data_IF_935229120042
#
_entry.id   IF_935229120042
#
_cell.length_a   1.000
_cell.length_b   1.000
_cell.length_c   1.000
_cell.angle_alpha   90.00
_cell.angle_beta   90.00
_cell.angle_gamma   90.00
#
_symmetry.space_group_name_H-M   'P 1'
#
loop_
_entity.id
_entity.type
_entity.pdbx_description
1 polymer ?
#
# COMPACT_ATOMS: atom_id res chain seq x y z
N UNK A 1 -4.60 -1.14 18.41
CA UNK A 1 -5.86 -2.02 17.18
C UNK A 1 -5.10 -2.10 15.84
N UNK A 2 -6.20 -2.25 15.01
CA UNK A 2 -5.35 -3.10 13.45
C UNK A 2 -4.42 -2.42 12.89
N UNK A 3 -3.95 -1.02 13.15
CA UNK A 3 -2.82 0.16 12.23
C UNK A 3 -1.57 -0.39 13.34
N UNK A 4 -1.73 -0.62 14.97
CA UNK A 4 -0.83 -0.29 15.74
C UNK A 4 0.01 -1.56 15.16
N UNK A 5 -0.75 -3.12 14.90
CA UNK A 5 -0.24 -4.41 15.19
C UNK A 5 0.62 -4.48 13.70
N UNK A 6 -0.06 -3.76 12.76
CA UNK A 6 0.97 -3.59 11.30
C UNK A 6 1.56 -2.62 11.24
N UNK A 7 1.85 -1.56 11.95
CA UNK A 7 3.23 -0.59 11.37
C UNK A 7 4.01 -1.79 12.93
N UNK A 8 4.01 -2.39 14.03
CA UNK A 8 5.00 -3.09 14.88
C UNK A 8 5.31 -4.00 14.11
N UNK A 9 4.55 -4.63 13.19
CA UNK A 9 4.64 -5.85 12.28
C UNK A 9 5.79 -4.98 11.21
N UNK A 10 5.68 -4.20 10.23
CA UNK A 10 6.33 -3.49 9.23
C UNK A 10 7.81 -2.83 10.04
N UNK A 11 8.14 -2.15 10.93
CA UNK A 11 8.74 -1.81 11.88
C UNK A 11 9.83 -3.09 11.93
N UNK A 12 9.37 -3.92 12.84
CA UNK A 12 9.82 -5.60 13.10
C UNK A 12 11.06 -5.86 11.62
N UNK A 13 9.65 -5.98 10.63
CA UNK A 13 10.67 -6.70 9.16
C UNK A 13 11.31 -6.05 8.37
N UNK A 14 10.81 -4.70 8.36
CA UNK A 14 12.05 -3.85 7.65
C UNK A 14 12.40 -2.67 7.88
N UNK A 15 12.37 -2.63 9.07
CA UNK A 15 13.03 -1.21 10.64
C UNK A 15 12.75 0.00 9.65
N UNK A 16 11.52 -0.09 8.98
CA UNK A 16 10.83 1.01 8.87
C UNK A 16 9.51 1.36 9.59
N UNK A 17 9.52 2.21 10.05
CA UNK A 17 7.91 2.92 11.11
C UNK A 17 7.24 4.61 10.19
N UNK A 18 6.48 3.12 9.60
CA UNK A 18 5.32 4.18 8.48
C UNK A 18 4.74 5.52 9.36
N UNK A 19 4.56 5.42 10.78
CA UNK A 19 4.61 6.56 11.59
C UNK A 19 4.85 8.07 10.92
N UNK A 20 6.44 8.31 10.88
CA UNK A 20 7.07 9.38 10.46
C UNK A 20 6.78 9.58 8.76
N UNK A 21 6.23 9.63 8.02
CA UNK A 21 5.78 9.27 6.71
C UNK A 21 4.72 10.20 6.33
N UNK A 22 4.04 10.94 5.48
CA UNK A 22 3.15 11.44 5.16
C UNK A 22 1.77 10.75 5.50
N UNK A 23 0.54 11.62 5.96
CA UNK A 23 -0.89 11.45 6.79
C UNK A 23 -1.16 10.23 5.01
N UNK A 24 -0.92 10.89 4.05
CA UNK A 24 -1.56 10.08 2.97
C UNK A 24 -0.56 8.43 2.49
N UNK A 25 0.57 8.54 2.96
CA UNK A 25 0.79 7.17 3.44
C UNK A 25 0.61 6.06 4.21
N UNK A 26 -0.43 6.76 4.88
CA UNK A 26 -0.44 6.60 6.60
C UNK A 26 -1.90 6.21 6.17
N UNK A 27 -2.55 6.88 5.67
CA UNK A 27 -4.14 6.43 5.20
C UNK A 27 -4.23 5.19 3.94
N UNK A 28 -3.16 5.31 2.81
CA UNK A 28 -2.85 4.19 2.38
C UNK A 28 -2.46 2.42 2.90
N UNK A 29 -1.83 2.88 3.81
CA UNK A 29 -1.43 1.41 4.74
C UNK A 29 -2.82 1.09 5.80
N UNK A 30 -3.74 2.33 6.07
CA UNK A 30 -4.54 1.81 6.90
C UNK A 30 -5.37 0.79 5.70
N UNK A 31 -5.85 1.47 4.96
CA UNK A 31 -6.69 0.92 4.09
C UNK A 31 -6.46 -0.30 3.74
N UNK A 32 -5.31 -0.31 3.18
CA UNK A 32 -4.62 -1.80 2.65
C UNK A 32 -5.02 -2.82 4.05
N UNK A 33 -4.46 -2.70 4.97
CA UNK A 33 -4.65 -3.57 6.34
C UNK A 33 -5.76 -3.81 6.77
N UNK A 34 -7.07 -2.76 6.51
CA UNK A 34 -8.05 -3.05 6.70
C UNK A 34 -9.00 -4.33 5.59
N UNK A 35 -8.48 -3.95 4.37
CA UNK A 35 -8.78 -4.46 3.27
C UNK A 35 -8.10 -5.92 2.99
N UNK A 36 -6.96 -6.12 3.46
CA UNK A 36 -6.13 -7.41 2.95
C UNK A 36 -5.77 -8.03 4.10
N UNK A 37 -6.50 -7.70 5.73
CA UNK A 37 -5.43 -8.16 6.83
C UNK A 37 -4.42 -7.70 6.95
N UNK A 38 -4.21 -7.21 8.37
CA UNK A 38 -3.06 -7.13 8.60
C UNK A 38 -1.62 -7.80 9.01
N UNK A 39 -1.75 -9.23 8.53
CA UNK A 39 -0.76 -9.96 8.29
C UNK A 39 -0.18 -10.46 6.80
N UNK A 40 -0.73 -9.88 5.90
CA UNK A 40 -0.21 -9.80 4.60
C UNK A 40 0.56 -8.64 4.57
N UNK A 41 1.88 -9.78 4.08
CA UNK A 41 3.18 -8.59 3.93
C UNK A 41 3.50 -8.17 2.86
N UNK A 42 1.88 -7.32 1.98
CA UNK A 42 2.59 -6.50 1.00
C UNK A 42 2.93 -5.33 0.99
N UNK A 43 2.51 -4.55 2.53
CA UNK A 43 3.18 -3.22 2.79
C UNK A 43 4.79 -3.47 3.13
N UNK A 44 5.09 -4.43 3.55
CA UNK A 44 6.40 -4.71 3.73
C UNK A 44 7.22 -5.56 2.76
N UNK A 45 6.55 -5.83 1.68
CA UNK A 45 6.84 -6.66 0.33
C UNK A 45 7.14 -5.33 -0.77
N UNK A 46 6.04 -4.26 -0.51
CA UNK A 46 6.10 -2.77 -1.14
C UNK A 46 7.31 -2.09 -1.05
N UNK A 47 7.92 -1.84 0.58
CA UNK A 47 9.13 -1.33 0.89
C UNK A 47 10.46 -2.10 0.66
N UNK A 48 9.97 -3.56 0.57
CA UNK A 48 11.20 -4.19 -0.36
C UNK A 48 11.77 -4.17 -1.40
N UNK A 49 10.88 -3.78 -2.74
CA UNK A 49 10.37 -3.36 -3.45
C UNK A 49 10.58 -2.15 -3.86
N UNK A 50 10.74 -0.78 -2.99
CA UNK A 50 11.29 0.32 -3.68
C UNK A 50 12.70 0.16 -3.05
N UNK A 51 12.95 -0.25 -2.01
CA UNK A 51 14.58 -0.89 -1.71
C UNK A 51 14.89 0.77 -1.58
N UNK A 52 16.20 0.48 -1.35
CA UNK A 52 17.46 1.71 -0.91
C UNK A 52 17.13 2.16 0.42
N UNK A 53 17.57 3.02 0.78
CA UNK A 53 17.55 4.43 1.84
C UNK A 53 16.10 4.37 1.98
N UNK A 54 15.73 3.87 3.08
CA UNK A 54 14.23 4.52 3.73
C UNK A 54 14.29 5.95 4.28
N UNK A 55 14.15 7.09 3.98
CA UNK A 55 13.76 8.73 3.64
C UNK A 55 12.44 9.06 4.18
N UNK A 56 12.04 9.57 5.12
CA UNK A 56 10.70 10.52 5.37
C UNK A 56 10.81 11.69 4.41
N UNK A 57 10.54 11.12 2.95
CA UNK A 57 10.35 12.34 1.77
C UNK A 57 9.30 11.73 0.95
N UNK A 58 8.57 13.04 0.77
CA UNK A 58 7.53 12.84 -0.46
C UNK A 58 8.04 12.05 -1.75
N UNK A 59 9.06 11.60 -2.19
CA UNK A 59 9.56 11.06 -2.83
C UNK A 59 9.55 9.74 -2.56
N UNK A 60 10.07 9.56 -1.62
CA UNK A 60 9.66 7.79 -0.95
C UNK A 60 8.90 7.48 -0.73
N UNK A 61 7.69 8.40 -0.58
CA UNK A 61 6.25 8.02 -0.49
C UNK A 61 5.81 7.87 -1.56
N UNK A 62 5.62 8.64 -2.33
CA UNK A 62 5.39 8.53 -3.52
C UNK A 62 5.35 7.49 -4.41
N UNK A 63 6.68 6.37 -3.96
CA UNK A 63 7.49 5.10 -4.68
C UNK A 63 6.77 4.16 -4.06
N UNK A 64 6.56 4.56 -2.41
CA UNK A 64 5.83 3.35 -1.62
C UNK A 64 4.09 3.06 -2.04
N UNK A 65 3.67 4.30 -1.66
CA UNK A 65 2.16 4.20 -2.32
C UNK A 65 2.04 4.07 -3.79
N UNK A 66 3.05 3.94 -4.65
CA UNK A 66 3.15 3.20 -5.91
C UNK A 66 3.40 1.65 -5.74
N UNK A 67 4.22 1.47 -4.97
CA UNK A 67 4.10 -0.37 -4.86
C UNK A 67 2.91 -0.58 -4.69
N UNK A 68 2.85 -0.36 -3.05
CA UNK A 68 1.14 -1.11 -2.33
C UNK A 68 0.53 -1.29 -3.28
N UNK A 69 0.07 -0.54 -4.48
CA UNK A 69 -1.02 -0.37 -5.07
C UNK A 69 -0.85 -1.32 -6.63
N UNK A 70 0.38 -1.19 -6.99
CA UNK A 70 0.68 -1.87 -7.92
C UNK A 70 0.59 -3.99 -6.94
N UNK A 71 0.93 -3.73 -5.85
CA UNK A 71 0.87 -4.77 -4.92
C UNK A 71 -0.33 -5.46 -5.17
N UNK A 72 -1.63 -4.03 -4.85
CA UNK A 72 -2.90 -4.44 -4.48
C UNK A 72 -3.47 -5.25 -5.89
N UNK A 73 -2.64 -4.42 -6.92
CA UNK A 73 -3.66 -4.70 -8.31
C UNK A 73 -3.15 -5.83 -9.15
N UNK A 74 -1.99 -6.85 -8.22
CA UNK A 74 -1.13 -7.79 -9.34
C UNK A 74 -2.21 -8.73 -9.68
N UNK A 75 -1.75 -8.97 -10.97
CA UNK A 75 -2.28 -10.47 -11.50
C UNK A 75 -1.59 -11.70 -11.62
N UNK A 76 -2.02 -12.99 -11.38
CA UNK A 76 -1.67 -14.17 -10.62
C UNK A 76 -1.43 -14.25 -12.59
N UNK A 77 -0.37 -15.64 -12.43
CA UNK A 77 -0.68 -16.22 -13.91
C UNK A 77 -1.77 -16.79 -14.57
N UNK A 78 -3.24 -16.71 -14.34
CA UNK A 78 -4.37 -17.22 -14.53
C UNK A 78 -4.92 -15.66 -14.75
N UNK A 79 -4.25 -14.08 -14.52
CA UNK A 79 -4.73 -13.07 -15.16
C UNK A 79 -5.85 -12.75 -13.70
N UNK A 80 -5.69 -13.38 -12.49
CA UNK A 80 -6.78 -13.07 -11.37
C UNK A 80 -6.16 -12.40 -10.59
N UNK A 81 -6.75 -11.38 -10.11
CA UNK A 81 -6.37 -10.52 -9.05
C UNK A 81 -5.89 -11.53 -7.73
N UNK A 82 -4.08 -11.33 -7.44
CA UNK A 82 -3.00 -12.62 -6.59
C UNK A 82 -4.53 -12.63 -5.18
N UNK A 83 -4.73 -11.77 -4.56
CA UNK A 83 -5.26 -11.53 -3.55
C UNK A 83 -6.73 -11.76 -3.48
N UNK A 84 -7.52 -11.86 -4.96
CA UNK A 84 -8.69 -11.52 -4.52
C UNK A 84 -9.08 -13.02 -5.66
N UNK A 85 -8.52 -13.71 -5.94
CA UNK A 85 -8.28 -14.84 -6.77
C UNK A 85 -10.13 -15.69 -6.80
N UNK A 86 -10.32 -15.68 -6.18
CA UNK A 86 -11.05 -16.38 -5.14
C UNK A 86 -12.69 -15.89 -5.73
N UNK A 87 -12.54 -14.54 -5.92
CA UNK A 87 -13.82 -14.06 -6.17
C UNK A 87 -13.87 -13.66 -7.54
N UNK A 88 -15.26 -13.38 -7.93
CA UNK A 88 -15.54 -13.55 -9.17
C UNK A 88 -15.37 -12.26 -10.24
N UNK A 89 -15.25 -12.73 -11.79
CA UNK A 89 -14.13 -11.78 -12.49
C UNK A 89 -14.81 -10.27 -12.36
N UNK A 90 -16.13 -10.10 -12.62
CA UNK A 90 -16.87 -9.04 -12.02
C UNK A 90 -16.63 -8.32 -10.72
N UNK A 91 -16.33 -8.62 -9.52
CA UNK A 91 -15.67 -8.39 -8.56
C UNK A 91 -14.29 -8.15 -8.40
N UNK A 92 -13.63 -8.79 -9.15
CA UNK A 92 -12.01 -8.32 -9.22
C UNK A 92 -12.05 -6.85 -10.11
N UNK A 93 -12.67 -6.76 -11.34
CA UNK A 93 -12.46 -5.97 -12.46
C UNK A 93 -12.79 -4.52 -11.66
N UNK A 94 -14.31 -4.59 -10.97
CA UNK A 94 -14.50 -3.56 -10.09
C UNK A 94 -13.91 -2.93 -9.23
N UNK A 95 -12.71 -4.03 -8.65
CA UNK A 95 -12.16 -3.99 -7.27
C UNK A 95 -10.89 -2.95 -8.23
N UNK A 96 -10.13 -3.53 -9.23
CA UNK A 96 -9.22 -3.52 -9.91
C UNK A 96 -9.12 -1.71 -10.43
N UNK A 97 -10.01 -1.51 -10.67
CA UNK A 97 -10.88 -0.02 -11.36
C UNK A 97 -10.51 0.76 -9.78
N UNK A 98 -11.36 0.51 -8.66
CA UNK A 98 -11.28 1.09 -7.80
C UNK A 98 -9.51 1.34 -7.39
N UNK A 99 -8.62 0.21 -7.61
CA UNK A 99 -7.65 0.48 -6.68
C UNK A 99 -6.42 1.46 -8.01
N UNK A 100 -6.71 1.62 -9.04
CA UNK A 100 -6.19 2.96 -10.29
C UNK A 100 -7.02 4.08 -9.41
N UNK A 101 -7.89 4.47 -9.68
CA UNK A 101 -8.34 5.87 -8.84
C UNK A 101 -8.07 6.16 -7.88
N UNK A 102 -7.73 5.33 -6.67
CA UNK A 102 -7.38 5.50 -5.38
C UNK A 102 -6.11 5.62 -5.42
N UNK A 103 -5.53 5.19 -5.86
CA UNK A 103 -3.74 5.68 -6.53
C UNK A 103 -3.63 6.88 -6.98
N UNK A 104 -4.74 7.32 -8.10
CA UNK A 104 -4.75 8.75 -8.56
C UNK A 104 -4.49 9.78 -7.54
N UNK A 105 -5.67 9.18 -6.73
CA UNK A 105 -6.43 10.14 -5.30
C UNK A 105 -5.24 10.63 -4.45
N UNK A 106 -4.88 9.53 -4.18
CA UNK A 106 -3.25 8.98 -3.05
C UNK A 106 -2.41 9.90 -3.73
N UNK A 107 -2.08 9.99 -4.53
CA UNK A 107 -0.55 10.80 -5.46
C UNK A 107 -0.94 12.17 -5.22
N UNK A 108 -2.74 12.62 -6.02
CA UNK A 108 -2.93 13.70 -5.53
C UNK A 108 -2.50 14.69 -3.88
N UNK A 109 -2.93 13.83 -3.20
CA UNK A 109 -3.41 14.30 -1.95
C UNK A 109 -2.14 14.61 -1.51
N UNK A 110 -1.22 12.93 -1.49
CA UNK A 110 0.52 13.44 -1.24
C UNK A 110 1.36 14.45 -2.14
N UNK A 111 1.03 15.44 -3.07
CA UNK A 111 1.43 16.54 -3.73
C UNK A 111 0.80 17.42 -3.14
N UNK A 112 -0.18 17.64 -2.67
CA UNK A 112 -0.86 18.79 -1.99
C UNK A 112 -0.67 19.06 -0.65
N UNK A 113 -0.01 17.95 -0.11
CA UNK A 113 -0.20 17.55 1.35
C UNK A 113 0.90 18.43 1.51
N UNK A 114 1.24 19.62 3.17
CA UNK A 114 2.12 20.16 3.15
C UNK A 114 3.27 20.09 4.47
N UNK A 115 2.72 19.09 5.42
CA UNK A 115 3.25 18.42 6.42
C UNK A 115 4.02 17.48 5.82
N UNK A 116 4.81 17.63 6.18
CA UNK A 116 6.05 16.32 6.09
C UNK A 116 6.88 16.69 7.21
#
# INVERSE_FOLDING_TARGET
>A
MQFDKLVAHTLSETNVDIRYHSHTLNDVVWSTAVQHDHLNNMVINAIKTVGGDVSESKEYDRKLITAIYDGRGRKNDDGNLTYLSKNSKKVQDGVSGRFISEKKEALGRLKDESDY
#
